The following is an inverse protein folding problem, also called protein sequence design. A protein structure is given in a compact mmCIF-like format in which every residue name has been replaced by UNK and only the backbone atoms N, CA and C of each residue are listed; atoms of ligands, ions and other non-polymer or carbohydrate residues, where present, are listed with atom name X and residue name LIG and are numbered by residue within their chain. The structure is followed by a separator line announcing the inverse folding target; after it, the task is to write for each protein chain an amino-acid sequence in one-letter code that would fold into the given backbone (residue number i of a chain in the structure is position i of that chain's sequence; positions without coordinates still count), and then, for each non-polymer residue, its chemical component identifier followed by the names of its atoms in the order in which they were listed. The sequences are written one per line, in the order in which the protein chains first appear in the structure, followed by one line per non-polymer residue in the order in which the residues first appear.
data_IF_081786435520
#
_entry.id   IF_081786435520
#
_cell.length_a   1.000
_cell.length_b   1.000
_cell.length_c   1.000
_cell.angle_alpha   90.00
_cell.angle_beta   90.00
_cell.angle_gamma   90.00
#
_symmetry.space_group_name_H-M   'P 1'
#
loop_
_entity.id
_entity.type
_entity.pdbx_description
1 polymer ?
#
# COMPACT_ATOMS: atom_id res chain seq x y z
N UNK A 1 11.88 -36.92 42.48
CA UNK A 1 11.72 -35.46 42.63
C UNK A 1 11.15 -35.38 40.89
N UNK A 2 11.07 -36.24 40.09
CA UNK A 2 10.70 -35.95 39.12
C UNK A 2 9.14 -35.60 38.89
N UNK A 3 8.45 -36.06 39.89
CA UNK A 3 7.05 -36.06 39.66
C UNK A 3 6.31 -34.46 39.86
N UNK A 4 7.31 -33.64 40.49
CA UNK A 4 6.45 -32.17 40.65
C UNK A 4 6.87 -31.22 39.34
N UNK A 5 8.05 -31.71 38.89
CA UNK A 5 8.59 -31.04 37.54
C UNK A 5 7.30 -31.43 36.40
N UNK A 6 6.90 -32.18 36.59
CA UNK A 6 5.72 -32.76 35.32
C UNK A 6 4.66 -31.75 35.50
N UNK A 7 4.17 -31.28 36.86
CA UNK A 7 2.55 -30.61 37.22
C UNK A 7 3.37 -29.31 37.24
N UNK A 8 4.71 -28.57 37.14
CA UNK A 8 5.08 -27.26 36.80
C UNK A 8 4.97 -26.84 35.62
N UNK A 9 5.49 -27.66 34.32
CA UNK A 9 5.75 -27.86 33.32
C UNK A 9 4.68 -27.92 32.80
N UNK A 10 3.45 -28.63 33.38
CA UNK A 10 1.74 -28.89 32.59
C UNK A 10 1.15 -27.27 32.94
N UNK A 11 1.38 -27.01 34.16
CA UNK A 11 0.84 -25.56 34.61
C UNK A 11 1.38 -24.53 33.74
N UNK A 12 2.91 -24.42 33.64
CA UNK A 12 3.17 -23.47 32.61
C UNK A 12 2.79 -23.70 31.14
N UNK A 13 2.64 -24.67 30.52
CA UNK A 13 2.23 -24.62 29.40
C UNK A 13 1.09 -24.26 29.12
N UNK A 14 -0.22 -24.65 29.99
CA UNK A 14 -1.75 -23.90 30.04
C UNK A 14 -1.49 -22.62 30.31
N UNK A 15 -0.84 -22.06 30.85
CA UNK A 15 -0.91 -20.77 31.10
C UNK A 15 -0.34 -19.68 30.30
N UNK A 16 0.64 -20.29 29.40
CA UNK A 16 1.26 -19.67 27.97
C UNK A 16 0.07 -20.02 27.13
N UNK A 17 -0.33 -21.26 27.02
CA UNK A 17 -1.63 -21.65 26.08
C UNK A 17 -2.53 -20.89 25.85
N UNK A 18 -3.05 -20.43 27.31
CA UNK A 18 -4.26 -19.43 27.53
C UNK A 18 -4.18 -18.02 27.15
N UNK A 19 -2.83 -17.89 27.36
CA UNK A 19 -2.37 -16.21 27.76
C UNK A 19 -2.03 -16.09 25.81
N UNK A 20 -1.92 -17.07 24.77
CA UNK A 20 -1.50 -16.98 23.53
C UNK A 20 -2.46 -16.01 22.75
N UNK A 21 -1.86 -15.43 21.67
CA UNK A 21 -3.03 -14.94 21.02
C UNK A 21 -3.79 -15.77 19.81
N UNK A 22 -4.93 -15.42 19.37
CA UNK A 22 -6.14 -16.25 19.02
C UNK A 22 -5.79 -16.93 17.50
N UNK A 23 -5.20 -16.22 17.08
CA UNK A 23 -3.85 -16.91 15.65
C UNK A 23 -3.69 -17.59 15.83
N UNK A 24 -2.45 -17.99 16.76
CA UNK A 24 -1.56 -18.98 16.97
C UNK A 24 -2.68 -20.22 17.72
N UNK A 25 -3.64 -20.13 18.65
CA UNK A 25 -4.44 -21.13 19.14
C UNK A 25 -5.02 -21.64 17.79
N UNK A 26 -5.54 -20.85 17.12
CA UNK A 26 -6.49 -21.69 15.59
C UNK A 26 -5.46 -22.77 15.19
N UNK A 27 -4.22 -22.11 15.14
CA UNK A 27 -3.29 -23.03 14.71
C UNK A 27 -2.62 -24.31 15.17
N UNK A 28 -2.42 -24.23 16.62
CA UNK A 28 -2.24 -24.93 17.43
C UNK A 28 -3.40 -25.76 18.52
N UNK A 29 -3.80 -26.45 18.41
CA UNK A 29 -4.64 -27.48 18.58
C UNK A 29 -4.09 -27.35 20.51
N UNK A 30 -4.89 -27.49 21.71
CA UNK A 30 -4.69 -27.68 22.75
C UNK A 30 -4.13 -28.72 23.33
N UNK A 31 -4.68 -29.89 21.93
CA UNK A 31 -4.62 -31.16 22.14
C UNK A 31 -3.33 -31.63 21.86
N UNK A 32 -2.40 -30.89 21.11
CA UNK A 32 -1.56 -31.61 20.19
C UNK A 32 -0.03 -31.22 20.23
N UNK A 33 -0.27 -30.56 21.48
CA UNK A 33 1.34 -29.88 22.56
C UNK A 33 0.91 -30.70 23.85
N UNK A 34 2.34 -31.17 24.07
CA UNK A 34 2.17 -31.51 26.11
C UNK A 34 3.69 -30.81 26.44
N UNK A 35 4.41 -30.38 25.86
CA UNK A 35 5.53 -29.21 26.14
C UNK A 35 5.42 -27.99 26.20
N UNK A 36 6.60 -27.08 27.09
CA UNK A 36 6.52 -25.71 26.37
C UNK A 36 7.24 -25.58 25.77
N UNK A 37 8.14 -26.55 25.11
CA UNK A 37 9.10 -26.71 23.64
C UNK A 37 8.90 -27.07 22.79
N UNK A 38 7.62 -27.81 22.20
CA UNK A 38 6.46 -28.14 21.40
C UNK A 38 5.84 -26.96 21.20
N UNK A 39 5.00 -26.44 22.06
CA UNK A 39 4.41 -25.30 22.19
C UNK A 39 5.30 -23.80 21.61
N UNK A 40 6.39 -24.13 21.44
CA UNK A 40 7.89 -23.02 20.99
C UNK A 40 7.81 -23.07 19.59
N UNK A 41 7.96 -24.49 19.27
CA UNK A 41 8.77 -25.24 17.93
C UNK A 41 7.17 -24.68 16.93
N UNK A 42 6.25 -24.94 17.62
CA UNK A 42 4.84 -25.01 16.57
C UNK A 42 4.43 -23.53 16.50
N UNK A 43 4.57 -22.22 17.73
CA UNK A 43 4.83 -20.95 17.42
C UNK A 43 5.51 -20.72 16.46
N UNK A 44 6.80 -21.08 16.73
CA UNK A 44 7.72 -20.27 15.54
C UNK A 44 7.48 -21.13 13.91
N UNK A 45 6.79 -22.28 13.63
CA UNK A 45 6.28 -22.87 12.83
C UNK A 45 5.14 -21.68 12.16
N UNK A 46 4.29 -21.51 13.00
CA UNK A 46 2.82 -20.67 12.69
C UNK A 46 3.74 -19.17 12.31
N UNK A 47 4.45 -18.51 13.17
CA UNK A 47 5.35 -17.44 12.83
C UNK A 47 5.93 -17.14 11.39
N UNK A 48 6.45 -18.38 10.49
CA UNK A 48 6.89 -18.48 9.33
C UNK A 48 5.91 -18.51 8.30
N UNK A 49 4.64 -19.53 8.46
CA UNK A 49 3.94 -19.13 7.76
C UNK A 49 3.26 -17.90 7.46
N UNK A 50 3.14 -16.79 8.60
CA UNK A 50 2.61 -15.80 8.53
C UNK A 50 2.86 -14.76 8.13
N UNK A 51 4.54 -15.28 8.03
CA UNK A 51 5.80 -14.04 7.09
C UNK A 51 5.45 -14.26 5.79
N UNK A 52 5.30 -15.80 5.36
CA UNK A 52 5.11 -16.49 4.17
C UNK A 52 4.12 -15.32 2.93
N UNK A 53 2.82 -15.56 4.23
CA UNK A 53 1.26 -15.01 3.62
C UNK A 53 1.17 -13.65 3.62
N UNK A 54 2.00 -12.36 4.24
CA UNK A 54 2.81 -11.62 4.32
C UNK A 54 3.21 -11.42 2.84
N UNK A 55 4.76 -12.12 2.77
CA UNK A 55 4.99 -11.67 1.70
C UNK A 55 4.44 -12.17 0.26
N UNK A 56 3.30 -12.78 0.57
CA UNK A 56 2.53 -13.16 -0.51
C UNK A 56 2.19 -12.25 -0.99
N UNK A 57 1.57 -11.25 -0.20
CA UNK A 57 0.41 -10.48 0.12
C UNK A 57 0.48 -9.50 -0.53
N UNK A 58 2.35 -8.93 0.26
CA UNK A 58 2.55 -7.74 -0.28
C UNK A 58 3.07 -8.32 -1.85
N UNK A 59 3.99 -9.30 -2.53
CA UNK A 59 3.74 -9.42 -3.73
C UNK A 59 2.52 -9.55 -4.77
N UNK A 60 1.53 -9.96 -4.24
CA UNK A 60 -0.01 -9.89 -5.10
C UNK A 60 0.25 -8.07 -5.49
N UNK A 61 -0.69 -7.36 -4.34
CA UNK A 61 -0.16 -5.92 -3.95
C UNK A 61 0.72 -5.46 -5.07
N UNK A 62 2.07 -5.35 -5.19
CA UNK A 62 2.76 -5.27 -6.18
C UNK A 62 2.73 -5.24 -7.55
N UNK A 63 2.10 -6.31 -7.34
CA UNK A 63 2.20 -6.63 -8.93
C UNK A 63 0.90 -6.25 -9.26
N UNK A 64 -0.43 -6.29 -8.45
CA UNK A 64 -1.11 -5.32 -8.57
C UNK A 64 -1.56 -3.84 -8.86
N UNK A 65 -0.64 -3.35 -8.03
CA UNK A 65 0.00 -2.44 -8.43
C UNK A 65 0.89 -1.46 -9.68
N UNK A 66 1.36 -2.79 -9.88
CA UNK A 66 2.04 -2.74 -11.45
C UNK A 66 1.02 -2.67 -13.10
N UNK A 67 0.49 -3.87 -12.12
CA UNK A 67 -0.69 -4.28 -13.04
C UNK A 67 -2.02 -2.80 -13.30
N UNK A 68 -1.75 -1.94 -12.55
CA UNK A 68 -2.46 -0.71 -12.27
C UNK A 68 -1.97 0.28 -13.18
N UNK A 69 -0.28 0.50 -12.95
CA UNK A 69 0.52 1.51 -13.55
C UNK A 69 0.39 1.27 -14.90
N UNK A 70 0.14 0.26 -15.79
CA UNK A 70 0.29 -0.08 -17.01
C UNK A 70 -0.97 -0.20 -17.42
N UNK A 71 -2.60 -0.29 -16.97
CA UNK A 71 -3.50 0.01 -17.12
C UNK A 71 -3.87 1.47 -18.06
N UNK A 72 -4.96 1.94 -19.12
CA UNK A 72 -4.99 2.90 -19.81
C UNK A 72 -5.56 4.05 -18.57
N UNK A 73 -4.88 4.74 -18.64
CA UNK A 73 -5.67 6.32 -17.88
C UNK A 73 -7.43 6.52 -17.49
N UNK A 74 -8.03 6.39 -16.58
CA UNK A 74 -9.40 6.41 -15.93
C UNK A 74 -9.40 7.42 -15.20
N UNK A 75 -9.95 8.71 -15.34
CA UNK A 75 -9.86 9.79 -15.23
C UNK A 75 -11.05 10.39 -13.27
N UNK A 76 -11.83 9.02 -13.65
CA UNK A 76 -12.53 8.55 -12.73
C UNK A 76 -11.67 7.69 -11.25
N UNK A 77 -11.07 7.22 -11.87
CA UNK A 77 -10.45 6.24 -10.99
C UNK A 77 -8.88 7.15 -10.29
N UNK A 78 -7.98 7.86 -11.66
CA UNK A 78 -7.09 7.78 -11.20
C UNK A 78 -6.70 9.37 -10.43
N UNK A 79 -6.22 9.38 -9.93
CA UNK A 79 -5.49 10.73 -8.70
C UNK A 79 -4.96 12.02 -9.71
N UNK A 80 -5.41 12.79 -9.22
CA UNK A 80 -5.37 14.36 -10.74
C UNK A 80 -3.71 14.55 -10.40
N UNK A 81 -3.28 14.29 -8.78
CA UNK A 81 -1.77 14.74 -8.98
C UNK A 81 -0.55 13.80 -8.75
N UNK A 82 -0.99 12.39 -9.04
CA UNK A 82 0.29 11.65 -9.19
C UNK A 82 -0.26 10.45 -10.60
N UNK A 83 -1.22 10.37 -11.28
CA UNK A 83 -1.38 9.74 -12.01
C UNK A 83 -1.71 8.53 -11.60
N UNK A 84 -2.23 8.14 -10.34
CA UNK A 84 -1.90 6.95 -9.43
C UNK A 84 -3.52 6.58 -9.37
N UNK A 85 -4.12 5.04 -9.62
CA UNK A 85 -5.23 4.99 -8.80
C UNK A 85 -5.30 4.45 -7.41
N UNK A 86 -6.68 4.26 -6.81
CA UNK A 86 -6.74 3.68 -5.37
C UNK A 86 -6.70 4.90 -4.19
N UNK A 87 -6.48 6.17 -4.97
CA UNK A 87 -6.64 7.05 -4.08
C UNK A 87 -7.13 8.85 -4.41
N UNK A 88 -7.54 9.47 -3.21
CA UNK A 88 -7.79 10.91 -4.09
C UNK A 88 -6.92 11.74 -4.06
N UNK A 89 -6.90 13.13 -4.70
CA UNK A 89 -6.28 14.17 -4.11
C UNK A 89 -5.32 14.32 -3.00
N UNK A 90 -6.62 14.53 -2.54
CA UNK A 90 -6.34 14.86 -0.85
C UNK A 90 -6.01 13.90 -0.21
N UNK A 91 -5.63 12.60 -0.56
CA UNK A 91 -5.12 11.26 0.53
C UNK A 91 -3.87 11.14 -0.54
N UNK A 92 -3.31 11.92 -1.53
CA UNK A 92 -2.06 11.43 -2.36
C UNK A 92 -0.81 11.97 -1.48
N UNK A 93 -0.15 10.87 -1.30
CA UNK A 93 1.24 11.55 -0.32
C UNK A 93 2.21 11.55 -1.48
N UNK A 94 2.17 11.00 -2.88
CA UNK A 94 3.07 11.12 -3.42
C UNK A 94 3.79 12.42 -4.42
N UNK A 95 5.05 12.74 -4.80
CA UNK A 95 5.04 13.33 -5.75
C UNK A 95 4.28 14.05 -6.76
N UNK A 96 3.96 15.37 -7.02
CA UNK A 96 3.47 16.10 -8.16
C UNK A 96 3.89 15.39 -8.85
N UNK A 97 3.02 14.56 -10.70
CA UNK A 97 3.83 14.21 -11.96
C UNK A 97 3.10 15.39 -12.66
N UNK A 98 3.36 15.39 -13.60
CA UNK A 98 3.50 16.30 -14.81
C UNK A 98 2.81 15.23 -16.16
N UNK A 99 1.31 15.60 -16.29
CA UNK A 99 1.25 14.12 -17.11
C UNK A 99 -0.48 14.57 -17.73
N UNK A 100 -0.65 14.48 -18.94
CA UNK A 100 -2.35 14.53 -19.67
C UNK A 100 -3.32 14.20 -19.01
N UNK A 101 -4.53 14.94 -18.42
CA UNK A 101 -5.47 14.28 -17.80
C UNK A 101 -6.18 14.02 -18.80
N UNK A 102 -6.13 13.82 -20.07
CA UNK A 102 -7.14 13.74 -21.07
C UNK A 102 -6.85 12.02 -21.54
N UNK A 103 -5.70 11.87 -21.67
CA UNK A 103 -4.60 10.78 -22.48
C UNK A 103 -3.68 10.37 -21.85
N UNK A 104 -3.34 10.30 -20.59
CA UNK A 104 -2.58 9.86 -19.41
C UNK A 104 -1.41 9.78 -19.55
N UNK A 105 -0.69 11.15 -20.62
CA UNK A 105 0.57 10.68 -21.41
C UNK A 105 1.42 11.09 -20.40
N UNK A 106 2.79 10.93 -19.39
CA UNK A 106 3.22 11.78 -18.59
C UNK A 106 4.58 12.67 -19.42
N UNK A 107 4.98 13.71 -18.17
CA UNK A 107 6.29 14.41 -19.03
C UNK A 107 5.52 16.10 -19.94
N UNK A 108 4.09 15.80 -20.31
CA UNK A 108 3.19 16.77 -21.07
C UNK A 108 1.75 17.31 -20.18
N UNK A 109 1.79 18.47 -20.14
CA UNK A 109 0.42 19.18 -19.87
C UNK A 109 -0.95 18.59 -20.64
N UNK A 110 -2.11 18.85 -20.33
CA UNK A 110 -3.04 18.59 -21.24
C UNK A 110 -3.26 19.73 -22.12
N UNK A 111 -3.05 20.76 -21.96
CA UNK A 111 -2.68 22.22 -23.34
C UNK A 111 -1.84 22.02 -23.82
N UNK A 112 -0.71 20.85 -23.96
CA UNK A 112 0.76 21.01 -24.78
C UNK A 112 0.16 19.83 -25.61
N UNK A 113 -0.53 18.87 -25.09
CA UNK A 113 -0.89 17.59 -25.76
C UNK A 113 -2.10 17.34 -26.90
N UNK A 114 -3.11 18.15 -25.92
CA UNK A 114 -4.13 18.69 -26.98
C UNK A 114 -4.81 20.13 -26.86
N UNK A 115 -3.49 20.68 -27.71
CA UNK A 115 -3.91 21.99 -28.47
C UNK A 115 -5.56 22.13 -28.78
N UNK A 116 -5.74 23.20 -27.73
CA UNK A 116 -7.09 24.03 -28.21
C UNK A 116 -7.21 24.04 -29.97
N UNK A 117 -8.39 23.90 -30.86
CA UNK A 117 -8.24 24.73 -32.09
C UNK A 117 -8.65 26.07 -32.39
N UNK A 118 -7.34 26.23 -32.65
CA UNK A 118 -7.18 27.82 -32.37
C UNK A 118 -7.84 28.95 -31.89
N UNK A 119 -8.38 29.37 -30.94
CA UNK A 119 -9.04 30.96 -30.77
C UNK A 119 -8.25 31.67 -31.36
N UNK A 120 -8.23 31.55 -32.68
CA UNK A 120 -7.64 32.79 -33.59
C UNK A 120 -8.83 34.18 -33.30
N UNK A 121 -8.05 34.86 -32.39
CA UNK A 121 -8.65 36.29 -31.88
C UNK A 121 -9.03 36.52 -30.91
N UNK A 122 -8.07 36.79 -29.63
CA UNK A 122 -8.51 37.53 -28.32
C UNK A 122 -6.93 39.29 -28.87
N UNK A 123 -6.54 39.25 -29.70
CA UNK A 123 -6.10 40.04 -29.57
C UNK A 123 -6.46 41.62 -28.89
N UNK A 124 -6.41 41.57 -27.59
CA UNK A 124 -6.55 42.75 -26.72
C UNK A 124 -5.24 43.59 -26.46
N UNK A 125 -4.71 44.17 -27.56
CA UNK A 125 -3.72 45.25 -27.06
C UNK A 125 -4.25 46.08 -25.90
N UNK A 126 -2.90 45.82 -24.84
CA UNK A 126 -2.64 46.88 -24.02
C UNK A 126 -0.93 46.87 -23.53
N UNK A 127 -0.25 47.58 -24.85
CA UNK A 127 1.29 47.72 -24.51
C UNK A 127 0.87 48.79 -24.09
N UNK A 128 1.14 49.20 -22.75
CA UNK A 128 1.29 50.63 -21.98
C UNK A 128 2.88 50.42 -21.64
N UNK A 129 3.62 51.26 -23.13
CA UNK A 129 4.63 51.84 -23.22
C UNK A 129 4.79 53.05 -21.89
N UNK A 130 5.21 53.10 -20.74
CA UNK A 130 6.02 54.40 -20.15
C UNK A 130 7.32 54.84 -20.92
N UNK A 131 7.35 55.96 -21.34
CA UNK A 131 8.70 56.80 -21.85
C UNK A 131 9.29 57.37 -20.26
N UNK A 132 10.49 57.33 -20.17
CA UNK A 132 11.11 58.43 -19.19
C UNK A 132 10.95 59.12 -20.14
N UNK A 133 11.00 60.75 -19.26
CA UNK A 133 11.80 61.68 -19.63
C UNK A 133 12.73 62.29 -18.19
N UNK A 134 13.94 62.80 -18.03
CA UNK A 134 15.01 63.43 -18.63
C UNK A 134 16.01 63.14 -17.35
#
# INVERSE_FOLDING_TARGET
MHRANITADHRQLEYLYRNMHFSYQWRIRRTDVHSVQELCREAANCERLFALEQAERKEKDTTREAAAATAPYNRAECCWRCNQRGHTRFDCKRLPRKFCSQCGKDGVMTKDCHPPPGNEKRTGETSAAHQSPE
#
